data_IF_550158400198
#
_entry.id   IF_550158400198
#
_cell.length_a   1.000
_cell.length_b   1.000
_cell.length_c   1.000
_cell.angle_alpha   90.00
_cell.angle_beta   90.00
_cell.angle_gamma   90.00
#
_symmetry.space_group_name_H-M   'P 1'
#
loop_
_entity.id
_entity.type
_entity.pdbx_description
1 polymer ?
#
# COMPACT_ATOMS: atom_id res chain seq x y z
N UNK A 1 14.70 -16.56 -5.37
CA UNK A 1 14.83 -16.36 -6.90
C UNK A 1 16.41 -15.30 -7.52
N UNK A 2 17.00 -14.96 -8.23
CA UNK A 2 18.23 -14.99 -8.22
C UNK A 2 18.82 -14.54 -9.54
N UNK A 3 19.37 -13.26 -9.21
CA UNK A 3 19.80 -12.49 -10.99
C UNK A 3 20.65 -13.68 -11.88
N UNK A 4 20.38 -13.75 -13.22
CA UNK A 4 21.22 -14.03 -13.94
C UNK A 4 22.67 -13.34 -14.87
N UNK A 5 23.19 -14.15 -15.47
CA UNK A 5 24.13 -12.74 -16.07
C UNK A 5 23.74 -11.98 -16.98
N UNK A 6 22.55 -11.64 -17.61
CA UNK A 6 21.63 -10.30 -17.93
C UNK A 6 21.24 -9.93 -17.27
N UNK A 7 21.20 -10.51 -15.91
CA UNK A 7 19.99 -9.25 -14.91
C UNK A 7 18.79 -9.49 -14.87
N UNK A 8 18.27 -11.12 -15.41
CA UNK A 8 17.36 -11.36 -15.15
C UNK A 8 16.81 -12.00 -13.96
N UNK A 9 15.85 -11.77 -13.29
CA UNK A 9 14.99 -12.43 -12.49
C UNK A 9 14.39 -14.02 -12.40
N UNK A 10 15.44 -15.06 -12.06
CA UNK A 10 15.13 -16.02 -12.55
C UNK A 10 14.69 -16.91 -11.05
N UNK A 11 14.03 -17.94 -11.24
CA UNK A 11 13.82 -18.55 -10.11
C UNK A 11 14.68 -19.79 -10.12
N UNK A 12 15.08 -20.04 -8.61
CA UNK A 12 15.76 -21.03 -7.95
C UNK A 12 15.58 -22.53 -7.76
N UNK A 13 16.36 -23.24 -8.29
CA UNK A 13 15.50 -25.14 -7.86
C UNK A 13 15.58 -24.98 -6.46
N UNK A 14 16.49 -24.15 -5.53
CA UNK A 14 16.40 -24.59 -4.69
C UNK A 14 15.43 -23.76 -3.28
N UNK A 15 14.39 -24.31 -2.56
CA UNK A 15 13.59 -23.52 -1.40
C UNK A 15 14.63 -22.91 -0.66
N UNK A 16 14.40 -21.77 -0.06
CA UNK A 16 14.77 -21.10 0.83
C UNK A 16 15.27 -21.93 2.54
N UNK A 17 16.11 -22.66 2.59
CA UNK A 17 16.49 -23.32 3.92
C UNK A 17 16.98 -22.10 5.46
N UNK A 18 16.41 -22.75 6.35
CA UNK A 18 17.29 -21.65 7.29
C UNK A 18 18.73 -21.95 7.50
N UNK A 19 19.90 -21.19 7.70
CA UNK A 19 21.19 -21.08 7.51
C UNK A 19 21.88 -22.33 7.83
N UNK A 20 21.50 -22.60 9.26
CA UNK A 20 22.10 -23.86 10.19
C UNK A 20 21.05 -25.15 9.01
N UNK A 21 20.87 -25.31 7.88
CA UNK A 21 20.03 -26.60 7.69
C UNK A 21 20.21 -26.54 6.32
N UNK A 22 21.28 -25.63 5.45
CA UNK A 22 21.36 -25.64 4.25
C UNK A 22 22.19 -26.92 4.10
N UNK A 23 21.96 -27.06 2.56
CA UNK A 23 23.39 -28.47 2.22
C UNK A 23 24.39 -27.92 1.54
N UNK A 24 25.58 -28.23 1.22
CA UNK A 24 26.50 -28.11 0.85
C UNK A 24 26.45 -27.42 -0.79
N UNK A 25 25.63 -28.02 -1.90
CA UNK A 25 25.68 -27.69 -2.46
C UNK A 25 24.50 -26.62 -2.84
N UNK A 26 23.76 -25.98 -1.46
CA UNK A 26 22.91 -24.86 -1.35
C UNK A 26 23.83 -23.56 -0.96
N UNK A 27 24.94 -23.62 -0.28
CA UNK A 27 25.48 -23.15 -0.07
C UNK A 27 26.68 -22.57 -1.05
N UNK A 28 27.40 -23.47 -1.55
CA UNK A 28 28.09 -23.22 -2.84
C UNK A 28 27.27 -22.58 -3.68
N UNK A 29 25.87 -22.87 -4.60
CA UNK A 29 24.70 -22.23 -5.30
C UNK A 29 24.72 -20.65 -4.46
N UNK A 30 24.68 -20.66 -3.24
CA UNK A 30 24.33 -19.47 -2.80
C UNK A 30 25.25 -18.23 -2.95
N UNK A 31 26.86 -19.03 -2.95
CA UNK A 31 28.15 -18.16 -2.98
C UNK A 31 28.24 -17.61 -4.63
N UNK A 32 27.65 -18.78 -5.41
CA UNK A 32 28.04 -17.96 -6.56
C UNK A 32 27.32 -17.21 -7.29
N UNK A 33 26.11 -17.14 -7.05
CA UNK A 33 25.25 -15.89 -7.15
C UNK A 33 25.34 -14.66 -6.79
N UNK A 34 25.25 -13.43 -6.99
CA UNK A 34 25.07 -12.03 -6.94
C UNK A 34 24.22 -12.03 -5.85
N UNK A 35 24.53 -11.93 -4.57
CA UNK A 35 23.46 -11.19 -3.07
C UNK A 35 23.37 -10.05 -3.13
N UNK A 36 23.57 -9.07 -4.15
CA UNK A 36 22.87 -7.81 -4.18
C UNK A 36 21.50 -8.03 -5.56
N UNK A 37 20.46 -7.79 -4.87
CA UNK A 37 19.65 -7.44 -5.84
C UNK A 37 19.43 -5.83 -5.85
N UNK A 38 20.59 -5.84 -7.09
CA UNK A 38 20.46 -4.43 -7.55
C UNK A 38 19.64 -4.74 -8.92
N UNK A 39 18.68 -2.95 -8.95
CA UNK A 39 17.93 -3.16 -9.67
C UNK A 39 19.06 -2.52 -11.18
N UNK A 40 18.39 -2.93 -12.67
CA UNK A 40 19.43 -2.65 -13.93
C UNK A 40 18.89 -1.14 -13.52
N UNK A 41 19.78 -0.63 -14.56
CA UNK A 41 19.78 1.15 -14.96
C UNK A 41 18.54 1.34 -15.55
N UNK A 42 17.68 0.21 -16.60
CA UNK A 42 16.72 -0.09 -17.31
C UNK A 42 15.60 0.42 -16.06
N UNK A 43 15.19 -0.45 -15.24
CA UNK A 43 14.42 -0.92 -14.32
C UNK A 43 14.51 0.23 -13.24
N UNK A 44 15.32 1.10 -12.90
CA UNK A 44 15.03 2.24 -12.31
C UNK A 44 15.33 3.39 -12.79
N UNK A 45 15.30 3.42 -14.27
CA UNK A 45 14.90 4.30 -14.79
C UNK A 45 13.15 4.11 -15.10
N UNK A 46 13.04 3.32 -15.80
CA UNK A 46 11.00 2.73 -15.94
C UNK A 46 10.89 3.06 -14.73
N UNK A 47 11.19 2.62 -13.39
CA UNK A 47 11.07 3.04 -12.28
C UNK A 47 10.87 4.36 -11.83
N UNK A 48 11.72 5.28 -12.35
CA UNK A 48 11.82 6.69 -12.03
C UNK A 48 10.69 7.40 -13.10
N UNK A 49 10.49 6.76 -14.00
CA UNK A 49 9.37 7.68 -14.67
C UNK A 49 7.64 6.90 -14.66
N UNK A 50 7.77 5.74 -14.23
CA UNK A 50 6.65 5.25 -13.84
C UNK A 50 5.76 6.31 -12.40
N UNK A 51 7.25 6.39 -11.19
CA UNK A 51 7.10 7.26 -10.17
C UNK A 51 7.63 8.58 -10.70
N UNK A 52 6.97 9.33 -11.29
CA UNK A 52 6.85 10.88 -11.84
C UNK A 52 6.62 11.24 -10.43
N UNK A 53 7.76 12.02 -9.82
CA UNK A 53 7.09 12.61 -8.37
C UNK A 53 5.68 12.69 -8.38
N UNK A 54 4.55 12.16 -7.91
CA UNK A 54 3.16 12.65 -7.55
C UNK A 54 3.83 13.73 -6.48
N UNK A 55 3.71 15.01 -6.74
CA UNK A 55 4.36 15.92 -5.04
C UNK A 55 2.85 15.96 -4.37
N UNK A 56 2.75 14.57 -3.61
CA UNK A 56 1.97 14.60 -2.71
C UNK A 56 2.27 15.60 -1.53
N UNK A 57 1.67 17.23 -1.65
CA UNK A 57 1.32 17.89 -0.88
C UNK A 57 0.51 17.68 0.61
N UNK A 58 0.70 16.63 0.75
CA UNK A 58 -0.30 16.14 2.39
C UNK A 58 0.96 16.25 3.15
N UNK A 59 0.94 17.04 4.33
CA UNK A 59 1.84 17.44 5.35
C UNK A 59 2.65 16.56 6.12
N UNK A 60 3.47 16.33 6.53
CA UNK A 60 4.47 15.44 7.37
C UNK A 60 4.05 15.88 8.50
N UNK A 61 4.07 16.77 9.35
CA UNK A 61 3.64 17.29 10.31
C UNK A 61 2.50 18.36 10.67
N UNK A 62 2.09 18.69 11.51
CA UNK A 62 0.60 19.04 12.40
C UNK A 62 -0.11 18.14 12.70
N UNK A 63 -1.46 19.00 12.50
CA UNK A 63 -2.49 17.49 12.52
C UNK A 63 -4.01 17.62 10.90
N UNK A 64 -3.70 16.53 10.62
CA UNK A 64 -3.69 16.21 9.31
C UNK A 64 -5.48 15.42 9.85
N UNK A 65 -5.80 15.29 8.12
CA UNK A 65 -7.04 14.78 8.19
C UNK A 65 -6.88 13.66 6.86
N UNK A 66 -7.43 12.07 7.50
CA UNK A 66 -6.68 11.29 6.44
C UNK A 66 -8.16 10.55 5.74
N UNK A 67 -8.55 10.12 5.03
CA UNK A 67 -9.61 9.70 4.35
C UNK A 67 -9.82 8.31 4.13
N UNK A 68 -9.67 6.81 4.61
CA UNK A 68 -9.71 5.94 4.42
C UNK A 68 -11.60 5.22 3.73
N UNK A 69 -11.63 4.68 2.67
CA UNK A 69 -12.45 4.48 1.95
C UNK A 69 -12.56 3.13 1.91
N UNK A 70 -13.37 2.15 2.32
CA UNK A 70 -13.84 0.49 2.07
C UNK A 70 -14.47 0.42 1.30
N UNK A 71 -13.96 -0.77 0.60
CA UNK A 71 -14.65 -0.92 -0.64
C UNK A 71 -14.93 -2.38 -0.95
N UNK A 72 -16.06 -2.87 -1.50
CA UNK A 72 -16.28 -4.13 -1.72
C UNK A 72 -16.28 -4.29 -3.02
N UNK A 73 -16.25 -5.72 -3.90
CA UNK A 73 -16.46 -5.57 -5.50
C UNK A 73 -17.69 -6.44 -5.53
N UNK A 74 -17.95 -6.28 -6.46
CA UNK A 74 -19.00 -6.98 -7.33
C UNK A 74 -19.03 -8.58 -6.95
N UNK A 75 -18.33 -8.68 -7.51
CA UNK A 75 -18.04 -10.87 -6.95
C UNK A 75 -17.45 -10.62 -5.69
N UNK A 76 -16.68 -9.92 -4.41
CA UNK A 76 -16.79 -10.29 -3.16
C UNK A 76 -17.19 -9.04 -2.25
N UNK A 77 -17.95 -10.29 -1.41
CA UNK A 77 -18.69 -8.66 -0.49
C UNK A 77 -17.72 -8.79 0.69
N UNK A 78 -17.77 -7.68 1.63
CA UNK A 78 -17.11 -6.75 2.42
C UNK A 78 -17.70 -7.86 3.93
N UNK A 79 -16.62 -8.38 4.21
CA UNK A 79 -17.05 -9.14 5.63
C UNK A 79 -16.35 -8.43 6.99
N UNK A 80 -15.88 -7.70 7.14
CA UNK A 80 -15.80 -7.01 8.55
C UNK A 80 -16.54 -5.76 8.70
N UNK A 81 -16.92 -5.65 9.93
CA UNK A 81 -17.87 -4.08 10.53
C UNK A 81 -16.99 -3.18 10.03
N UNK A 82 -16.98 -1.69 9.50
CA UNK A 82 -16.62 -0.63 9.64
C UNK A 82 -15.95 -0.31 10.90
N UNK A 83 -16.32 -0.44 12.09
CA UNK A 83 -15.38 -0.29 12.97
C UNK A 83 -14.78 -0.29 13.51
N UNK A 84 -14.43 -2.11 13.17
CA UNK A 84 -13.02 -3.05 13.21
C UNK A 84 -12.14 -1.77 12.67
N UNK A 85 -12.21 -0.99 11.26
CA UNK A 85 -11.59 -0.21 10.59
C UNK A 85 -11.12 1.23 11.45
N UNK A 86 -12.25 1.76 11.99
CA UNK A 86 -12.23 2.80 12.68
C UNK A 86 -11.53 2.45 14.20
N UNK A 87 -11.43 1.90 14.32
CA UNK A 87 -10.82 0.99 15.60
C UNK A 87 -8.62 0.97 15.32
N UNK A 88 -8.60 0.26 14.12
CA UNK A 88 -7.42 0.09 13.65
C UNK A 88 -6.80 1.29 13.45
N UNK A 89 -7.49 2.09 12.80
CA UNK A 89 -7.05 3.46 12.10
C UNK A 89 -6.84 4.82 13.01
N UNK A 90 -7.64 4.76 14.50
CA UNK A 90 -8.12 5.75 15.19
C UNK A 90 -7.54 5.50 16.72
N UNK A 91 -8.06 4.22 17.22
CA UNK A 91 -8.13 3.08 18.27
C UNK A 91 -6.76 3.79 18.97
N UNK A 92 -6.03 4.49 20.16
CA UNK A 92 -5.16 4.23 21.19
C UNK A 92 -5.11 3.64 21.94
N UNK A 93 -3.88 2.97 21.40
CA UNK A 93 -3.42 1.46 21.90
C UNK A 93 -3.96 0.69 21.42
N UNK A 94 -4.21 0.24 20.37
CA UNK A 94 -5.08 -0.38 19.62
C UNK A 94 -4.11 -1.93 19.47
N UNK A 95 -4.82 -3.10 20.07
CA UNK A 95 -3.84 -4.19 20.73
C UNK A 95 -4.56 -5.94 19.74
N UNK A 96 -5.76 -5.58 18.48
CA UNK A 96 -5.82 -6.69 18.39
C UNK A 96 -5.00 -7.07 17.53
N UNK A 97 -4.85 -8.86 17.45
CA UNK A 97 -4.13 -9.91 16.47
C UNK A 97 -2.85 -9.40 16.56
N UNK A 98 -2.14 -8.93 18.05
CA UNK A 98 -1.24 -8.45 18.22
C UNK A 98 -0.54 -7.42 17.66
N UNK A 99 -1.43 -6.42 16.97
CA UNK A 99 -0.95 -5.07 17.18
C UNK A 99 -0.28 -4.29 18.25
N UNK A 100 0.43 -3.39 18.28
CA UNK A 100 1.03 -2.48 18.95
C UNK A 100 0.65 -0.83 18.94
N UNK A 101 -0.20 -0.88 18.45
CA UNK A 101 -1.21 0.74 18.39
C UNK A 101 -1.93 0.80 17.21
N UNK A 102 -2.76 1.79 16.63
CA UNK A 102 -3.45 1.96 16.16
C UNK A 102 -2.99 2.75 14.69
N UNK A 103 -2.97 3.15 13.76
CA UNK A 103 -2.11 3.96 12.60
C UNK A 103 -2.07 5.49 12.91
N UNK A 104 -2.87 5.44 13.86
CA UNK A 104 -2.58 6.88 14.35
C UNK A 104 -1.22 7.11 15.11
N UNK A 105 -1.61 5.87 16.13
CA UNK A 105 -0.49 5.96 16.96
C UNK A 105 0.95 5.41 16.58
N UNK A 106 0.88 4.65 15.56
CA UNK A 106 2.41 4.39 14.88
C UNK A 106 2.93 5.95 13.83
N UNK A 107 1.78 6.73 13.23
CA UNK A 107 2.69 7.94 12.63
C UNK A 107 3.05 8.73 13.74
N UNK A 108 2.14 8.55 14.77
CA UNK A 108 2.57 9.70 15.38
C UNK A 108 3.91 9.74 16.65
N UNK A 109 4.17 8.54 16.62
CA UNK A 109 5.46 7.80 17.60
C UNK A 109 6.78 7.70 16.42
N UNK A 110 6.58 7.36 15.30
CA UNK A 110 7.39 7.68 14.18
C UNK A 110 7.70 9.34 13.73
N UNK A 111 7.10 10.09 13.55
CA UNK A 111 7.06 11.05 13.85
C UNK A 111 7.43 11.78 15.21
N UNK A 112 7.93 11.54 16.12
CA UNK A 112 7.97 11.60 17.20
C UNK A 112 7.00 13.00 18.01
N UNK A 113 6.00 12.52 17.54
CA UNK A 113 4.50 13.77 18.05
C UNK A 113 4.44 15.03 17.04
N UNK A 114 5.31 15.10 15.86
CA UNK A 114 4.98 15.96 15.01
C UNK A 114 3.58 15.95 13.77
N UNK A 115 3.54 14.77 14.08
CA UNK A 115 2.47 14.49 13.23
C UNK A 115 1.26 13.60 13.46
N UNK A 116 -0.11 14.27 13.70
CA UNK A 116 -1.14 14.12 14.59
C UNK A 116 -2.05 13.56 13.26
N UNK A 117 -2.47 11.95 12.81
CA UNK A 117 -3.73 11.77 12.00
C UNK A 117 -5.17 11.66 12.69
N UNK A 118 -5.93 12.36 11.48
CA UNK A 118 -7.67 12.20 12.14
C UNK A 118 -7.84 11.26 11.29
N UNK A 119 -8.06 9.93 11.13
CA UNK A 119 -8.90 9.06 10.17
C UNK A 119 -9.87 9.32 10.42
N UNK A 120 -10.69 9.27 9.17
CA UNK A 120 -11.94 9.12 9.18
C UNK A 120 -12.24 7.70 7.78
N UNK A 121 -13.33 7.17 8.46
CA UNK A 121 -13.45 5.41 7.83
C UNK A 121 -15.11 5.85 7.01
N UNK A 122 -15.12 5.38 5.82
CA UNK A 122 -16.35 5.62 5.02
C UNK A 122 -16.44 4.30 4.32
N UNK A 123 -17.98 4.38 3.83
CA UNK A 123 -18.23 2.60 3.48
C UNK A 123 -18.50 1.92 4.36
N UNK A 124 -18.48 0.48 4.12
CA UNK A 124 -17.99 0.32 2.47
C UNK A 124 -19.18 0.38 1.66
N UNK A 125 -18.51 0.72 0.35
CA UNK A 125 -18.74 0.76 -0.43
C UNK A 125 -19.08 -0.33 -1.73
N UNK A 126 -19.94 -0.51 -2.79
CA UNK A 126 -19.80 -1.74 -3.55
C UNK A 126 -19.55 -1.17 -5.08
N UNK A 127 -18.62 -1.57 -5.70
CA UNK A 127 -18.18 -1.15 -6.83
C UNK A 127 -18.85 -2.28 -7.91
N UNK A 128 -18.64 -1.45 -9.07
CA UNK A 128 -19.66 -2.28 -9.92
C UNK A 128 -18.66 -3.40 -10.90
N UNK A 129 -17.63 -3.55 -10.90
CA UNK A 129 -16.87 -4.15 -11.36
C UNK A 129 -16.16 -5.69 -10.23
N UNK A 130 -15.96 -6.92 -10.80
CA UNK A 130 -14.80 -8.06 -10.28
C UNK A 130 -13.63 -7.22 -9.77
N UNK A 131 -13.13 -7.92 -8.61
CA UNK A 131 -11.77 -7.67 -7.72
C UNK A 131 -10.61 -7.64 -9.23
N UNK A 132 -10.88 -8.96 -9.96
CA UNK A 132 -9.59 -8.99 -11.16
C UNK A 132 -10.22 -8.12 -12.32
N UNK A 133 -11.06 -7.15 -12.38
CA UNK A 133 -11.08 -6.12 -13.15
C UNK A 133 -10.01 -5.01 -12.80
N UNK A 134 -10.57 -4.65 -11.89
CA UNK A 134 -9.39 -3.24 -11.08
C UNK A 134 -7.70 -4.03 -10.59
N UNK A 135 -7.93 -4.94 -10.04
CA UNK A 135 -6.53 -5.67 -9.31
C UNK A 135 -5.93 -7.34 -10.04
N UNK A 136 -6.31 -7.24 -11.35
CA UNK A 136 -5.73 -8.16 -11.97
C UNK A 136 -3.75 -7.60 -12.46
N UNK A 137 -3.02 -8.67 -12.81
CA UNK A 137 -1.41 -8.23 -13.21
C UNK A 137 -1.20 -7.77 -13.97
N UNK A 138 -1.63 -6.72 -14.33
CA UNK A 138 -0.76 -6.03 -15.32
C UNK A 138 0.82 -6.56 -15.91
N UNK A 139 0.87 -6.09 -16.98
CA UNK A 139 2.45 -5.51 -17.48
C UNK A 139 3.25 -5.01 -15.71
N UNK A 140 4.48 -5.42 -16.04
CA UNK A 140 5.79 -5.00 -14.91
C UNK A 140 4.88 -5.14 -13.60
N UNK A 141 3.71 -5.82 -13.03
CA UNK A 141 3.49 -6.32 -11.86
C UNK A 141 2.31 -5.04 -11.58
N UNK A 142 2.36 -3.79 -11.94
CA UNK A 142 0.79 -3.34 -11.72
C UNK A 142 -0.55 -3.79 -12.12
N UNK A 143 -1.24 -2.96 -11.55
CA UNK A 143 -2.66 -3.56 -11.62
C UNK A 143 -3.18 -3.13 -12.97
N UNK A 144 -3.91 -3.41 -13.21
CA UNK A 144 -4.89 -3.06 -14.70
C UNK A 144 -5.71 -1.45 -14.65
N UNK A 145 -6.92 -1.82 -13.52
CA UNK A 145 -7.48 -0.44 -13.77
C UNK A 145 -7.42 0.26 -12.45
N UNK A 146 -6.26 0.57 -11.30
CA UNK A 146 -6.39 1.38 -10.28
C UNK A 146 -7.32 2.69 -10.00
N UNK A 147 -6.92 3.16 -10.89
CA UNK A 147 -7.19 4.35 -11.35
C UNK A 147 -8.56 4.64 -11.41
N UNK A 148 -9.37 3.63 -11.95
CA UNK A 148 -11.09 3.36 -12.12
C UNK A 148 -11.87 3.33 -10.77
N UNK A 149 -11.11 2.17 -10.25
CA UNK A 149 -10.72 1.61 -8.75
C UNK A 149 -11.24 3.38 -7.60
N UNK A 150 -10.12 3.84 -7.42
CA UNK A 150 -10.03 4.85 -6.93
C UNK A 150 -11.23 6.01 -7.15
N UNK A 151 -11.53 5.98 -8.69
CA UNK A 151 -12.60 7.78 -9.01
C UNK A 151 -14.28 7.05 -8.66
N UNK A 152 -14.30 5.48 -8.86
CA UNK A 152 -15.53 4.75 -8.47
C UNK A 152 -15.64 4.97 -6.95
N UNK A 153 -14.49 4.51 -6.43
CA UNK A 153 -14.70 4.75 -4.52
C UNK A 153 -15.41 5.86 -4.51
N UNK A 154 -14.35 6.76 -4.83
CA UNK A 154 -14.40 8.77 -4.28
C UNK A 154 -16.12 9.22 -4.89
N UNK A 155 -16.56 8.61 -5.94
CA UNK A 155 -18.13 8.77 -6.34
C UNK A 155 -18.97 8.45 -5.70
N UNK A 156 -18.69 7.00 -4.80
CA UNK A 156 -19.61 6.44 -3.97
C UNK A 156 -19.95 6.95 -2.93
N UNK A 157 -18.67 7.68 -2.13
CA UNK A 157 -18.61 8.20 -1.15
C UNK A 157 -18.86 9.65 -1.11
N UNK A 158 -19.23 10.40 -2.06
CA UNK A 158 -19.15 12.19 -2.33
C UNK A 158 -20.31 12.53 -1.47
N UNK A 159 -21.59 11.58 -1.85
CA UNK A 159 -22.97 11.56 -1.09
C UNK A 159 -22.85 11.92 0.63
N UNK A 160 -21.66 11.13 1.45
CA UNK A 160 -21.83 10.96 2.61
C UNK A 160 -20.19 12.02 3.35
N UNK A 161 -19.30 11.86 1.95
CA UNK A 161 -17.85 12.74 3.02
C UNK A 161 -17.96 14.09 2.40
N UNK A 162 -17.77 15.13 3.23
CA UNK A 162 -17.03 16.04 2.58
C UNK A 162 -16.08 16.29 2.48
N UNK A 163 -15.41 15.96 0.97
CA UNK A 163 -13.78 15.87 0.42
C UNK A 163 -12.62 17.20 0.66
N UNK A 164 -14.05 18.64 1.18
CA UNK A 164 -12.92 19.68 1.07
C UNK A 164 -12.17 19.67 2.66
N UNK A 165 -12.83 18.48 3.40
CA UNK A 165 -11.76 18.41 4.99
C UNK A 165 -10.27 17.91 4.65
N UNK A 166 -10.38 17.08 3.56
CA UNK A 166 -9.52 16.46 3.45
C UNK A 166 -8.37 17.21 2.19
N UNK A 167 -8.69 18.35 1.87
CA UNK A 167 -7.72 19.54 1.32
C UNK A 167 -7.30 20.22 2.17
N UNK A 168 -5.75 20.13 2.63
CA UNK A 168 -4.89 20.79 3.57
C UNK A 168 -4.47 21.61 3.23
N UNK A 169 -4.06 22.26 2.05
CA UNK A 169 -3.49 22.81 1.20
C UNK A 169 -4.24 23.89 0.58
N UNK A 170 -5.44 23.58 0.40
CA UNK A 170 -6.58 24.75 0.07
C UNK A 170 -5.76 24.68 -1.68
N UNK A 171 -5.91 23.93 -2.04
CA UNK A 171 -5.26 24.25 -3.72
C UNK A 171 -6.84 23.45 -4.57
N UNK A 172 -7.45 22.92 -4.07
CA UNK A 172 -9.36 22.33 -4.42
C UNK A 172 -9.11 20.74 -4.75
N UNK A 173 -8.09 19.70 -4.23
CA UNK A 173 -7.67 18.76 -4.17
C UNK A 173 -7.77 17.96 -3.49
N UNK A 174 -7.82 16.85 -3.00
CA UNK A 174 -7.65 16.04 -2.21
C UNK A 174 -5.86 15.75 -2.07
N UNK A 175 -5.11 15.95 -0.88
CA UNK A 175 -4.27 15.89 -0.78
C UNK A 175 -3.93 14.38 -0.22
N UNK A 176 -4.53 13.11 0.16
CA UNK A 176 -3.87 11.38 0.17
C UNK A 176 -5.90 11.17 0.65
N UNK A 177 -5.86 9.61 -0.03
CA UNK A 177 -6.84 8.80 -0.15
C UNK A 177 -6.10 7.51 0.11
N UNK A 178 -6.57 6.64 1.32
CA UNK A 178 -6.26 5.29 1.51
C UNK A 178 -8.13 4.49 1.35
#
# INVERSE_FOLDING_TARGET
>A
AYLNENGDLVASSYLASNPNQRTKTEIDFLSSINKRLTFSDNQITNRKSAFQKIETNYPTTGNNNLLIILVSFADRAFTYAREDFDSLASQPGYSRNGATGSVKDYYYDVSFGQLELNPTVAGPYTLSQPMAYYGAAGPYFSDVNPKEMVSEACALADSEIDFSQFDMNNDGKIDAVH
#
